data_IF_898335144878
#
_entry.id   IF_898335144878
#
_cell.length_a   1.000
_cell.length_b   1.000
_cell.length_c   1.000
_cell.angle_alpha   90.00
_cell.angle_beta   90.00
_cell.angle_gamma   90.00
#
_symmetry.space_group_name_H-M   'P 1'
#
loop_
_entity.id
_entity.type
_entity.pdbx_description
1 polymer ?
#
# COMPACT_ATOMS: atom_id res chain seq x y z
N UNK A 1 9.31 -3.24 10.43
CA UNK A 1 9.60 -1.88 9.67
C UNK A 1 8.53 -1.28 10.43
N UNK A 2 9.01 -0.13 11.28
CA UNK A 2 8.36 0.98 12.02
C UNK A 2 7.56 2.63 11.67
N UNK A 3 7.78 3.36 12.12
CA UNK A 3 6.54 4.06 12.11
C UNK A 3 7.51 5.32 11.29
N UNK A 4 8.96 5.51 11.15
CA UNK A 4 9.77 5.91 10.54
C UNK A 4 9.57 5.40 9.09
N UNK A 5 9.34 4.39 8.76
CA UNK A 5 9.54 3.82 7.78
C UNK A 5 8.56 3.86 6.52
N UNK A 6 9.09 4.75 5.50
CA UNK A 6 8.02 5.22 4.93
C UNK A 6 7.28 4.75 3.67
N UNK A 7 7.97 3.51 3.05
CA UNK A 7 7.11 2.16 2.49
C UNK A 7 6.54 1.34 2.91
N UNK A 8 6.32 1.49 4.22
CA UNK A 8 6.01 0.84 5.12
C UNK A 8 4.23 1.25 5.31
N UNK A 9 3.29 0.44 5.16
CA UNK A 9 1.70 0.87 5.87
C UNK A 9 1.70 1.67 7.10
N UNK A 10 2.22 1.26 8.55
CA UNK A 10 3.01 1.71 9.61
C UNK A 10 3.24 3.17 9.75
N UNK A 11 4.02 3.27 8.69
CA UNK A 11 4.65 4.49 8.11
C UNK A 11 4.30 5.79 7.16
N UNK A 12 3.09 5.08 6.53
CA UNK A 12 1.97 6.00 6.04
C UNK A 12 1.10 6.33 6.58
N UNK A 13 0.63 5.73 7.77
CA UNK A 13 -0.06 5.70 8.78
C UNK A 13 0.37 6.74 9.85
N UNK A 14 1.41 6.82 9.84
CA UNK A 14 1.84 8.06 11.15
C UNK A 14 2.15 8.95 10.75
N UNK A 15 2.50 9.10 9.40
CA UNK A 15 2.85 10.21 8.14
C UNK A 15 1.90 10.98 7.52
N UNK A 16 0.45 10.60 7.61
CA UNK A 16 -0.89 10.72 6.71
C UNK A 16 -1.06 10.41 5.66
N UNK A 17 -0.16 9.55 5.00
CA UNK A 17 0.25 9.72 3.67
C UNK A 17 -0.49 8.55 2.98
N UNK A 18 -1.16 8.38 1.48
CA UNK A 18 -1.08 7.35 1.20
C UNK A 18 0.05 6.49 0.02
N UNK A 19 -0.23 5.41 -0.58
CA UNK A 19 0.55 4.74 -1.67
C UNK A 19 0.56 3.12 -1.63
N UNK A 20 1.18 2.55 -2.50
CA UNK A 20 1.00 1.20 -2.75
C UNK A 20 0.64 0.17 -1.21
N UNK A 21 1.46 0.41 -0.25
CA UNK A 21 1.27 -0.20 0.97
C UNK A 21 0.09 0.29 2.00
N UNK A 22 -0.52 1.82 1.54
CA UNK A 22 -1.65 2.00 2.34
C UNK A 22 -2.33 2.73 1.18
N UNK A 23 -3.34 1.90 0.66
CA UNK A 23 -4.36 2.22 -0.28
C UNK A 23 -4.99 3.32 0.05
N UNK A 24 -5.51 4.75 -0.52
CA UNK A 24 -7.22 5.36 0.13
C UNK A 24 -8.08 4.65 -0.44
N UNK A 25 -8.39 3.73 -1.57
CA UNK A 25 -9.28 2.70 -2.00
C UNK A 25 -9.13 1.72 -2.13
N UNK A 26 -10.05 0.74 -2.06
CA UNK A 26 -10.03 -0.46 -2.28
C UNK A 26 -9.84 -1.19 -3.34
N UNK A 27 -10.26 -0.37 -4.79
CA UNK A 27 -10.01 -0.47 -6.49
C UNK A 27 -8.36 -0.30 -6.64
N UNK A 28 -8.01 0.68 -5.66
CA UNK A 28 -6.33 1.20 -5.70
C UNK A 28 -5.28 -0.62 -5.55
N UNK A 29 -6.15 -1.45 -4.43
CA UNK A 29 -5.62 -2.71 -3.63
C UNK A 29 -5.19 -3.74 -5.22
N UNK A 30 -6.63 -3.34 -6.05
CA UNK A 30 -7.01 -4.51 -6.96
C UNK A 30 -6.29 -3.85 -8.44
N UNK A 31 -6.41 -2.92 -8.70
CA UNK A 31 -5.19 -2.39 -9.55
C UNK A 31 -4.25 -2.70 -9.50
N UNK A 32 -3.09 -2.32 -8.20
CA UNK A 32 -2.24 -2.97 -7.88
C UNK A 32 -1.49 -4.48 -8.25
N UNK A 33 -2.36 -5.52 -7.64
CA UNK A 33 -2.71 -6.73 -7.61
C UNK A 33 -2.51 -7.08 -9.40
N UNK A 34 -3.57 -6.47 -10.33
CA UNK A 34 -3.11 -6.83 -11.37
C UNK A 34 -2.23 -6.15 -12.34
N UNK A 35 -1.46 -4.55 -11.95
CA UNK A 35 -0.49 -4.30 -12.22
C UNK A 35 0.63 -5.60 -12.13
N UNK A 36 0.84 -5.92 -10.82
CA UNK A 36 1.84 -6.84 -10.23
C UNK A 36 2.10 -8.10 -10.88
N UNK A 37 0.94 -8.51 -11.83
CA UNK A 37 0.62 -10.00 -12.12
C UNK A 37 0.16 -10.94 -10.63
N UNK A 38 -0.29 -10.34 -9.57
CA UNK A 38 0.05 -11.06 -7.97
C UNK A 38 -1.50 -11.34 -8.14
N UNK A 39 -2.35 -11.69 -9.05
CA UNK A 39 -3.88 -12.32 -9.13
C UNK A 39 -3.94 -13.35 -9.32
N UNK A 40 -2.33 -14.67 -9.41
CA UNK A 40 -2.95 -16.09 -9.49
C UNK A 40 -2.49 -16.54 -7.81
N UNK A 41 -3.12 -16.41 -7.27
CA UNK A 41 -2.70 -18.29 -6.44
C UNK A 41 -3.91 -18.93 -5.53
#
# INVERSE_FOLDING_TARGET
MGKGDIKSKKGKISKGTFGASRPKKENNKIARKLKLGLSKK
#
